data_IF_945178927520
#
_entry.id   IF_945178927520
#
_cell.length_a   1.000
_cell.length_b   1.000
_cell.length_c   1.000
_cell.angle_alpha   90.00
_cell.angle_beta   90.00
_cell.angle_gamma   90.00
#
_symmetry.space_group_name_H-M   'P 1'
#
loop_
_entity.id
_entity.type
_entity.pdbx_description
1 polymer ?
#
# COMPACT_ATOMS: atom_id res chain seq x y z
N UNK A 1 14.49 26.10 1.01
CA UNK A 1 15.69 25.23 0.36
C UNK A 1 15.27 24.13 -0.66
N UNK A 2 16.07 24.44 -1.83
CA UNK A 2 16.24 23.30 -2.98
C UNK A 2 16.62 22.57 -2.83
N UNK A 3 15.95 20.85 -3.06
CA UNK A 3 16.88 19.91 -2.46
C UNK A 3 17.80 20.10 -4.00
N UNK A 4 19.11 19.59 -3.87
CA UNK A 4 19.37 19.10 -5.55
C UNK A 4 18.77 18.19 -6.10
N UNK A 5 18.50 18.67 -7.22
CA UNK A 5 18.42 17.62 -8.03
C UNK A 5 19.16 16.62 -8.18
N UNK A 6 18.31 15.44 -7.70
CA UNK A 6 19.72 14.45 -8.08
C UNK A 6 19.62 14.01 -9.76
N UNK A 7 20.84 14.09 -9.98
CA UNK A 7 20.97 13.72 -11.37
C UNK A 7 20.72 11.84 -11.49
N UNK A 8 19.47 11.50 -11.97
CA UNK A 8 19.48 10.13 -11.66
C UNK A 8 20.05 9.33 -12.85
N UNK A 9 21.53 9.18 -12.28
CA UNK A 9 22.04 8.26 -14.12
C UNK A 9 21.28 6.71 -15.08
N UNK A 10 20.49 6.98 -15.87
CA UNK A 10 20.13 6.21 -16.23
C UNK A 10 20.10 4.98 -15.50
N UNK A 11 19.16 4.05 -15.85
CA UNK A 11 20.14 2.28 -15.47
C UNK A 11 21.08 1.20 -16.55
N UNK A 12 21.82 1.10 -16.40
CA UNK A 12 22.46 0.27 -17.51
C UNK A 12 21.38 -0.03 -18.70
N UNK A 13 21.66 -0.64 -19.94
CA UNK A 13 21.09 -1.16 -20.50
C UNK A 13 20.56 -2.72 -20.34
N UNK A 14 21.10 -3.25 -19.68
CA UNK A 14 21.32 -5.18 -19.38
C UNK A 14 20.30 -4.92 -17.70
N UNK A 15 20.42 -3.99 -17.09
CA UNK A 15 19.46 -3.64 -15.82
C UNK A 15 18.49 -3.22 -16.21
N UNK A 16 18.33 -2.50 -17.23
CA UNK A 16 17.12 -1.71 -17.74
C UNK A 16 15.91 -3.13 -18.20
N UNK A 17 16.77 -4.08 -19.03
CA UNK A 17 16.33 -5.15 -19.95
C UNK A 17 15.75 -5.90 -18.59
N UNK A 18 16.38 -6.53 -18.02
CA UNK A 18 16.25 -7.21 -16.28
C UNK A 18 14.73 -6.89 -16.20
N UNK A 19 14.39 -5.54 -15.87
CA UNK A 19 13.38 -5.28 -15.15
C UNK A 19 11.91 -5.08 -16.05
N UNK A 20 12.40 -4.79 -17.11
CA UNK A 20 10.87 -5.16 -18.29
C UNK A 20 10.87 -6.39 -18.61
N UNK A 21 12.17 -7.29 -18.06
CA UNK A 21 11.61 -8.75 -18.21
C UNK A 21 10.74 -9.43 -17.13
N UNK A 22 10.84 -8.83 -15.69
CA UNK A 22 10.53 -9.22 -14.65
C UNK A 22 8.71 -9.42 -14.73
N UNK A 23 8.00 -9.80 -13.71
CA UNK A 23 6.65 -9.69 -13.18
C UNK A 23 5.82 -8.12 -13.67
N UNK A 24 4.84 -8.52 -13.92
CA UNK A 24 4.12 -7.39 -14.46
C UNK A 24 4.09 -6.19 -13.21
N UNK A 25 4.41 -6.40 -11.64
CA UNK A 25 4.06 -5.26 -11.22
C UNK A 25 5.65 -4.42 -10.94
N UNK A 26 6.85 -5.12 -11.42
CA UNK A 26 7.75 -4.45 -11.27
C UNK A 26 8.16 -3.99 -12.85
N UNK A 27 7.84 -4.63 -14.04
CA UNK A 27 7.75 -4.08 -15.25
C UNK A 27 7.04 -2.48 -15.18
N UNK A 28 5.60 -2.72 -15.32
CA UNK A 28 5.06 -1.31 -15.39
C UNK A 28 5.50 -0.58 -14.66
N UNK A 29 6.19 -0.25 -13.38
CA UNK A 29 7.00 0.83 -12.94
C UNK A 29 8.05 1.16 -13.82
N UNK A 30 8.94 -0.10 -14.02
CA UNK A 30 10.45 0.02 -14.80
C UNK A 30 9.97 0.67 -16.32
N UNK A 31 8.77 0.59 -16.63
CA UNK A 31 8.26 1.22 -17.99
C UNK A 31 7.61 2.88 -17.97
N UNK A 32 7.11 3.08 -16.55
CA UNK A 32 6.75 4.15 -15.94
C UNK A 32 7.84 5.18 -15.71
N UNK A 33 8.93 4.78 -15.14
CA UNK A 33 9.88 5.83 -14.81
C UNK A 33 11.41 5.55 -15.22
N UNK A 34 11.49 4.68 -15.62
CA UNK A 34 12.71 4.88 -16.91
C UNK A 34 12.68 4.02 -18.43
N UNK A 35 11.50 4.19 -18.78
CA UNK A 35 11.80 4.37 -20.40
C UNK A 35 10.74 5.49 -20.48
N UNK A 36 10.35 6.33 -21.86
CA UNK A 36 9.52 7.05 -22.82
C UNK A 36 8.29 6.13 -23.13
N UNK A 37 7.75 5.20 -22.20
CA UNK A 37 6.65 4.38 -22.71
C UNK A 37 5.45 5.03 -22.53
N UNK A 38 4.61 5.07 -23.50
CA UNK A 38 3.38 5.50 -23.76
C UNK A 38 2.68 5.16 -22.42
N UNK A 39 1.97 6.36 -22.12
CA UNK A 39 0.81 6.22 -20.56
C UNK A 39 -0.23 4.94 -20.93
N UNK A 40 -0.49 4.65 -22.23
CA UNK A 40 -1.64 3.31 -22.29
C UNK A 40 -0.88 2.03 -22.08
N UNK A 41 0.31 2.37 -22.69
CA UNK A 41 1.20 1.06 -22.62
C UNK A 41 1.44 0.66 -20.95
N UNK A 42 1.74 1.82 -20.37
CA UNK A 42 2.04 1.62 -18.99
C UNK A 42 0.88 1.36 -18.07
N UNK A 43 -0.31 1.79 -18.08
CA UNK A 43 -1.70 1.42 -17.92
C UNK A 43 -2.01 -0.37 -18.21
N UNK A 44 -1.78 -0.47 -19.65
CA UNK A 44 -2.01 -2.35 -19.77
C UNK A 44 -1.35 -2.80 -19.09
N UNK A 45 0.16 -2.54 -18.91
CA UNK A 45 0.82 -3.52 -18.07
C UNK A 45 0.59 -3.53 -16.85
N UNK A 46 0.40 -2.08 -16.16
CA UNK A 46 0.07 -2.32 -14.87
C UNK A 46 -1.64 -3.05 -14.38
N UNK A 47 -2.33 -3.36 -15.58
CA UNK A 47 -3.54 -3.87 -15.65
C UNK A 47 -3.25 -5.84 -15.27
N UNK A 48 -2.45 -5.54 -15.56
CA UNK A 48 -1.77 -7.76 -15.73
C UNK A 48 -1.37 -7.89 -14.27
N UNK A 49 -1.17 -6.36 -13.41
CA UNK A 49 -0.95 -7.09 -11.91
C UNK A 49 -1.80 -7.93 -11.62
N UNK A 50 -3.23 -7.44 -11.71
CA UNK A 50 -4.61 -8.29 -11.38
C UNK A 50 -4.62 -10.47 -12.02
N UNK A 51 -4.37 -10.31 -13.18
CA UNK A 51 -4.10 -11.41 -13.50
C UNK A 51 -2.89 -12.31 -13.60
N UNK A 52 -1.54 -11.82 -13.36
CA UNK A 52 -0.69 -12.58 -13.90
C UNK A 52 0.20 -12.35 -12.78
N UNK A 53 1.18 -12.67 -12.52
CA UNK A 53 2.69 -12.88 -11.96
C UNK A 53 2.08 -13.25 -10.48
N UNK A 54 2.99 -11.86 -9.46
CA UNK A 54 2.87 -12.29 -8.38
C UNK A 54 1.52 -11.72 -7.89
N UNK A 55 0.91 -10.83 -8.23
CA UNK A 55 -0.29 -10.01 -7.86
C UNK A 55 -1.35 -11.21 -7.92
N UNK A 56 -1.64 -11.69 -9.11
CA UNK A 56 -2.39 -12.84 -9.47
C UNK A 56 -2.46 -13.78 -8.13
N UNK A 57 -1.48 -14.44 -8.42
CA UNK A 57 -1.33 -15.58 -7.26
C UNK A 57 -1.24 -15.20 -5.68
N UNK A 58 -0.86 -14.24 -5.47
CA UNK A 58 -1.20 -13.30 -4.49
C UNK A 58 -3.42 -13.13 -4.28
N UNK A 59 -3.67 -12.68 -4.82
CA UNK A 59 -4.86 -12.65 -5.22
C UNK A 59 -5.68 -14.03 -5.30
N UNK A 60 -5.53 -15.03 -5.30
CA UNK A 60 -5.81 -16.29 -5.73
C UNK A 60 -5.67 -17.19 -4.09
N UNK A 61 -4.81 -16.24 -3.48
CA UNK A 61 -4.18 -16.90 -1.80
C UNK A 61 -5.62 -16.27 -1.03
N UNK A 62 -6.37 -15.25 -1.41
CA UNK A 62 -7.62 -14.51 -0.67
C UNK A 62 -8.69 -15.94 -0.39
N UNK A 63 -8.96 -16.43 1.19
CA UNK A 63 -9.78 -17.18 1.33
C UNK A 63 -11.05 -16.93 1.38
N UNK A 64 -11.68 -17.86 1.74
CA UNK A 64 -13.34 -17.74 1.08
C UNK A 64 -14.40 -16.77 2.09
N UNK A 65 -13.53 -16.26 3.30
CA UNK A 65 -14.01 -14.97 4.13
C UNK A 65 -13.70 -13.59 3.54
N UNK A 66 -13.10 -13.75 2.48
CA UNK A 66 -12.32 -12.26 1.91
C UNK A 66 -11.31 -11.82 2.51
N UNK A 67 -10.71 -12.42 3.35
CA UNK A 67 -9.09 -12.40 3.89
C UNK A 67 -8.23 -13.12 3.81
N UNK A 68 -6.93 -12.85 4.19
CA UNK A 68 -5.43 -13.48 3.75
C UNK A 68 -5.27 -13.70 5.54
N UNK A 69 -4.26 -15.38 5.29
CA UNK A 69 -4.07 -15.76 6.28
C UNK A 69 -4.94 -15.81 7.60
N UNK A 70 -6.58 -15.92 7.54
CA UNK A 70 -7.62 -15.72 8.11
C UNK A 70 -7.46 -14.67 9.40
N UNK A 71 -6.95 -13.65 8.93
CA UNK A 71 -6.80 -12.63 9.86
C UNK A 71 -7.16 -11.73 9.29
N UNK A 72 -7.83 -9.83 9.78
CA UNK A 72 -7.70 -8.59 9.27
C UNK A 72 -6.27 -7.86 9.52
N UNK A 73 -6.34 -8.33 11.04
CA UNK A 73 -4.59 -7.63 11.05
C UNK A 73 -4.21 -8.77 11.42
N UNK A 74 -2.76 -8.54 12.18
CA UNK A 74 -1.50 -9.38 13.28
C UNK A 74 -0.66 -9.13 12.97
N UNK A 75 0.29 -9.27 14.07
CA UNK A 75 1.24 -9.47 13.47
C UNK A 75 2.14 -10.30 12.49
N UNK A 76 2.35 -10.99 12.02
CA UNK A 76 2.43 -11.87 10.88
C UNK A 76 2.02 -10.73 9.49
N UNK A 77 3.31 -10.95 8.61
CA UNK A 77 3.39 -10.40 7.55
C UNK A 77 1.90 -11.25 6.38
N UNK A 78 1.23 -12.04 6.98
CA UNK A 78 0.68 -12.71 6.54
C UNK A 78 -1.20 -12.00 6.60
N UNK A 79 -0.98 -10.84 7.06
CA UNK A 79 -2.41 -10.97 7.49
C UNK A 79 -3.28 -9.90 6.07
N UNK A 80 -4.40 -9.80 5.94
CA UNK A 80 -5.36 -9.14 5.31
C UNK A 80 -4.48 -7.71 4.72
N UNK A 81 -4.38 -6.59 6.32
CA UNK A 81 -3.52 -5.71 5.83
C UNK A 81 -2.37 -5.59 5.09
N UNK A 82 -1.68 -6.64 5.41
CA UNK A 82 -0.22 -6.70 4.99
C UNK A 82 -0.42 -6.98 3.44
N UNK A 83 -1.06 -8.39 3.50
CA UNK A 83 -1.53 -8.56 1.73
C UNK A 83 -1.43 -6.73 1.47
N UNK A 84 -2.96 -6.37 1.09
CA UNK A 84 -3.21 -4.95 0.91
C UNK A 84 -2.11 -4.34 0.56
N UNK A 85 -0.87 -3.72 1.77
CA UNK A 85 -0.08 -3.15 1.55
C UNK A 85 0.96 -3.08 0.35
N UNK A 86 1.27 -4.83 0.10
CA UNK A 86 1.80 -5.38 -0.96
C UNK A 86 1.42 -5.32 -1.97
N UNK A 87 0.18 -5.32 -2.21
CA UNK A 87 -0.88 -5.03 -3.50
C UNK A 87 -1.17 -3.50 -3.92
N UNK A 88 -0.88 -2.63 -2.91
CA UNK A 88 -0.79 -1.65 -3.39
C UNK A 88 0.40 -1.12 -3.98
N UNK A 89 1.51 -2.02 -3.56
CA UNK A 89 3.24 -1.48 -4.11
C UNK A 89 2.83 -2.28 -5.35
N UNK A 90 2.28 -3.57 -5.61
CA UNK A 90 2.54 -3.82 -7.08
C UNK A 90 1.45 -3.39 -8.05
N UNK A 91 0.94 -2.22 -7.52
CA UNK A 91 0.29 -1.45 -8.56
C UNK A 91 -1.11 -1.59 -9.13
N UNK A 92 -1.95 -2.46 -7.84
CA UNK A 92 -3.32 -3.78 -8.19
C UNK A 92 -3.89 -2.56 -8.19
N UNK A 93 -5.15 -2.59 -9.50
CA UNK A 93 -6.22 -1.24 -9.57
C UNK A 93 -6.36 -0.86 -8.01
N UNK A 94 -6.89 0.10 -8.32
CA UNK A 94 -7.90 1.07 -6.82
C UNK A 94 -9.21 0.37 -6.73
N UNK A 95 -9.65 0.41 -8.17
CA UNK A 95 -10.73 -0.09 -8.13
C UNK A 95 -10.95 -1.42 -7.71
N UNK A 96 -10.39 -2.26 -7.79
CA UNK A 96 -10.32 -3.78 -7.52
C UNK A 96 -11.38 -3.81 -6.33
N UNK A 97 -13.13 -4.81 -6.21
CA UNK A 97 -13.65 -5.46 -5.77
C UNK A 97 -13.16 -6.32 -4.47
N UNK A 98 -12.19 -7.11 -4.79
CA UNK A 98 -11.73 -8.21 -3.66
C UNK A 98 -11.08 -7.41 -3.01
N UNK A 99 -10.04 -6.23 -3.47
CA UNK A 99 -9.38 -6.05 -2.23
C UNK A 99 -9.80 -4.92 -1.36
N UNK A 100 -11.20 -3.91 -2.17
CA UNK A 100 -11.59 -2.73 -1.29
C UNK A 100 -13.26 -4.01 -0.29
N UNK A 101 -12.96 -4.86 -0.64
CA UNK A 101 -14.34 -5.72 0.21
C UNK A 101 -13.36 -6.24 1.51
N UNK A 102 -11.90 -6.60 1.23
CA UNK A 102 -10.80 -6.66 2.25
C UNK A 102 -10.64 -5.78 3.07
N UNK A 103 -10.46 -4.85 2.37
CA UNK A 103 -9.96 -3.40 3.46
C UNK A 103 -10.99 -2.92 4.38
N UNK A 104 -12.49 -3.11 3.93
CA UNK A 104 -13.54 -3.01 4.78
C UNK A 104 -13.77 -3.93 5.75
N UNK A 105 -13.30 -5.19 5.66
CA UNK A 105 -13.24 -6.23 6.60
C UNK A 105 -12.54 -5.98 7.79
N UNK A 106 -11.32 -5.22 7.13
CA UNK A 106 -9.90 -4.71 8.45
C UNK A 106 -10.64 -3.58 9.01
N UNK A 107 -11.43 -2.37 7.99
CA UNK A 107 -11.86 -1.46 9.23
C UNK A 107 -13.03 -2.01 10.12
N UNK A 108 -13.87 -2.46 9.63
CA UNK A 108 -14.69 -2.83 10.72
C UNK A 108 -14.93 -3.91 11.68
N UNK A 109 -13.39 -5.13 11.57
CA UNK A 109 -13.30 -6.10 12.20
C UNK A 109 -11.78 -5.58 13.25
N UNK A 110 -11.45 -4.59 13.11
CA UNK A 110 -10.02 -4.38 13.72
C UNK A 110 -10.22 -2.55 15.07
N UNK A 111 -10.09 -2.80 16.19
CA UNK A 111 -9.89 -1.59 17.16
C UNK A 111 -8.66 -2.30 17.37
N UNK A 112 -7.78 -0.42 17.66
CA UNK A 112 -6.67 -0.21 18.24
C UNK A 112 -6.98 -0.62 19.99
N UNK A 113 -6.46 -1.77 20.16
CA UNK A 113 -5.94 -1.88 21.40
C UNK A 113 -4.45 -2.25 22.30
N UNK A 114 -3.89 -1.69 23.25
CA UNK A 114 -3.11 -1.83 23.87
C UNK A 114 -1.32 -1.16 23.41
N UNK A 115 -2.08 0.04 22.81
CA UNK A 115 -1.06 0.44 21.62
C UNK A 115 -0.44 1.36 22.70
N UNK A 116 -0.17 1.74 24.00
CA UNK A 116 0.16 2.49 24.97
C UNK A 116 -0.73 3.16 25.72
N UNK A 117 -0.67 4.73 25.58
CA UNK A 117 -1.50 5.56 26.23
C UNK A 117 -3.25 5.23 25.98
N UNK A 118 -3.39 5.52 26.90
CA UNK A 118 -5.21 5.42 27.29
C UNK A 118 -6.22 6.01 26.37
N UNK A 119 -5.50 7.28 24.78
CA UNK A 119 -6.30 7.81 24.62
C UNK A 119 -6.11 7.58 22.86
N UNK A 120 -5.46 6.03 22.64
CA UNK A 120 -5.80 5.23 21.46
C UNK A 120 -6.45 3.89 21.73
N UNK A 121 -6.52 3.44 22.60
CA UNK A 121 -7.65 2.09 23.24
C UNK A 121 -8.91 2.50 22.88
N UNK A 122 -9.05 0.94 22.08
CA UNK A 122 -10.59 1.20 21.05
C UNK A 122 -10.62 2.21 19.85
N UNK A 123 -10.01 3.13 19.89
CA UNK A 123 -9.87 3.35 18.41
C UNK A 123 -10.84 2.88 17.06
N UNK A 124 -11.27 2.85 16.55
CA UNK A 124 -11.73 2.60 15.17
C UNK A 124 -10.65 2.76 13.97
N UNK A 125 -10.25 1.30 13.35
CA UNK A 125 -8.85 1.19 12.82
C UNK A 125 -8.43 2.39 11.59
N UNK A 126 -9.14 3.47 11.55
CA UNK A 126 -9.17 4.68 10.28
C UNK A 126 -8.82 5.85 11.43
N UNK A 127 -9.12 5.53 12.72
CA UNK A 127 -8.87 7.12 13.77
C UNK A 127 -7.33 7.28 14.27
N UNK A 128 -6.74 5.87 13.67
CA UNK A 128 -5.03 5.41 13.78
C UNK A 128 -5.12 5.37 15.04
N UNK A 129 -3.69 4.98 15.53
CA UNK A 129 -3.07 4.52 16.43
C UNK A 129 -1.89 5.50 16.91
N UNK A 130 -1.12 4.92 17.69
CA UNK A 130 0.07 5.69 18.44
C UNK A 130 1.30 5.72 17.68
N UNK A 131 1.53 4.72 16.50
CA UNK A 131 2.76 5.06 16.19
C UNK A 131 2.82 5.57 14.64
N UNK A 132 3.38 7.34 14.15
CA UNK A 132 3.07 7.61 13.33
C UNK A 132 3.32 6.38 11.61
N UNK A 133 4.09 5.71 11.89
CA UNK A 133 4.72 4.82 10.89
C UNK A 133 3.30 3.91 10.44
N UNK A 134 2.74 3.50 11.35
CA UNK A 134 1.40 2.57 11.46
C UNK A 134 0.38 3.54 10.78
N UNK A 135 0.11 4.42 11.32
CA UNK A 135 -0.95 5.74 11.02
C UNK A 135 -0.27 5.72 9.11
N UNK A 136 0.81 5.99 8.46
CA UNK A 136 1.04 6.20 7.48
C UNK A 136 1.01 5.00 6.58
N UNK A 137 1.11 4.32 6.70
CA UNK A 137 0.77 2.96 6.18
C UNK A 137 -0.38 2.67 6.16
N UNK A 138 -1.30 2.55 7.05
CA UNK A 138 -2.74 2.54 6.97
C UNK A 138 -3.46 3.44 6.28
N UNK A 139 -3.20 5.01 6.69
CA UNK A 139 -3.90 5.99 5.33
C UNK A 139 -2.98 5.75 4.05
N UNK A 140 -2.10 5.30 3.93
CA UNK A 140 -1.65 5.43 2.21
C UNK A 140 -2.33 4.19 2.10
N UNK A 141 -2.67 3.12 2.69
CA UNK A 141 -3.46 2.04 1.70
C UNK A 141 -5.26 2.53 1.98
N UNK A 142 -5.65 2.69 3.15
CA UNK A 142 -6.74 3.06 2.78
C UNK A 142 -7.64 4.19 1.94
N UNK A 143 -6.30 5.26 1.70
CA UNK A 143 -6.54 6.44 0.75
C UNK A 143 -6.43 5.69 -0.92
N UNK A 144 -5.64 5.23 -0.96
CA UNK A 144 -5.22 4.22 -2.14
C UNK A 144 -6.11 2.99 -2.68
N UNK A 145 -7.36 2.29 -1.80
CA UNK A 145 -8.42 1.86 -2.08
C UNK A 145 -9.51 2.73 -1.75
N UNK A 146 -9.74 3.52 -1.73
CA UNK A 146 -10.95 4.93 -1.39
C UNK A 146 -11.85 4.89 -0.35
N UNK A 147 -11.13 4.42 0.99
CA UNK A 147 -11.49 4.65 1.89
C UNK A 147 -11.26 5.79 2.56
N UNK A 148 -12.21 6.57 3.76
CA UNK A 148 -11.98 7.75 4.14
C UNK A 148 -11.01 7.60 5.73
N UNK A 149 -9.77 8.16 5.12
CA UNK A 149 -8.45 8.33 5.85
C UNK A 149 -8.58 9.92 7.01
N UNK A 150 -9.36 10.74 7.00
CA UNK A 150 -9.33 11.78 7.05
C UNK A 150 -8.75 12.19 8.59
N UNK A 151 -9.48 10.81 9.57
CA UNK A 151 -8.79 10.72 10.90
C UNK A 151 -7.87 10.63 11.06
N UNK A 152 -6.99 9.68 10.31
CA UNK A 152 -5.27 9.61 10.55
C UNK A 152 -4.47 10.46 9.76
N UNK A 153 -5.01 11.39 8.91
CA UNK A 153 -4.58 12.74 8.52
C UNK A 153 -3.94 13.75 9.65
N UNK A 154 -5.40 13.89 9.91
CA UNK A 154 -5.49 14.50 11.31
C UNK A 154 -4.76 14.63 12.16
N UNK A 155 -4.26 13.56 12.77
CA UNK A 155 -3.95 12.83 13.81
C UNK A 155 -2.35 13.02 13.28
N UNK A 156 -1.71 12.44 12.12
CA UNK A 156 -0.75 12.29 11.68
C UNK A 156 0.14 13.53 11.47
N UNK A 157 -1.01 15.19 11.40
CA UNK A 157 -0.43 16.42 11.43
C UNK A 157 -0.28 16.96 13.10
N UNK A 158 -1.64 16.81 13.34
CA UNK A 158 -1.56 17.48 14.94
C UNK A 158 -0.31 16.63 16.03
N UNK A 159 0.39 15.80 15.73
CA UNK A 159 1.32 15.11 15.89
C UNK A 159 2.53 15.53 15.36
N UNK A 160 2.61 15.92 13.97
CA UNK A 160 3.88 16.55 13.93
C UNK A 160 4.44 17.01 14.64
N UNK A 161 6.17 16.71 14.98
CA UNK A 161 6.61 18.12 15.75
C UNK A 161 7.45 19.22 14.87
N UNK A 162 7.74 19.98 15.26
CA UNK A 162 8.26 21.51 15.06
C UNK A 162 9.56 21.60 13.89
N UNK A 163 10.14 20.33 13.65
CA UNK A 163 11.13 19.92 12.51
C UNK A 163 10.60 19.32 11.40
N UNK A 164 8.86 19.44 11.49
CA UNK A 164 8.31 18.15 10.24
C UNK A 164 8.64 16.75 10.35
N UNK A 165 8.79 16.55 11.52
CA UNK A 165 9.34 14.98 11.48
C UNK A 165 7.99 13.78 12.45
N UNK A 166 8.13 13.27 12.76
CA UNK A 166 7.68 12.05 13.75
C UNK A 166 7.82 11.39 14.60
N UNK A 167 7.94 11.06 15.79
CA UNK A 167 8.64 10.01 16.77
C UNK A 167 8.03 9.16 17.00
#
# INVERSE_FOLDING_TARGET
MTLPERSHLPPSPSVLRWLLDSDPSVRWQAMQDLTDAPAAEVAAERARVATEGAGARLLALQGPDGRWGGAAWNRGWNSTMHVLMLLREMGLDPASDPARRALELVRDGVTWKGCGPEECDGNAFFAGEVEPCINGQVGAVGSYFGQDVRGIIDRLLDEQLADGGWN
#
